data_IF_283167363083
#
_entry.id   IF_283167363083
#
_cell.length_a   1.000
_cell.length_b   1.000
_cell.length_c   1.000
_cell.angle_alpha   90.00
_cell.angle_beta   90.00
_cell.angle_gamma   90.00
#
_symmetry.space_group_name_H-M   'P 1'
#
loop_
_entity.id
_entity.type
_entity.pdbx_description
1 polymer ?
#
# COMPACT_ATOMS: atom_id res chain seq x y z
N UNK A 1 32.69 60.53 -48.71
CA UNK A 1 33.27 61.64 -47.75
C UNK A 1 32.98 61.08 -46.71
N UNK A 2 33.81 60.89 -45.56
CA UNK A 2 34.82 60.83 -44.48
C UNK A 2 33.14 61.21 -43.27
N UNK A 3 33.03 60.24 -41.99
CA UNK A 3 34.28 59.98 -41.00
C UNK A 3 33.80 59.53 -39.66
N UNK A 4 34.92 58.28 -39.36
CA UNK A 4 35.21 58.54 -37.97
C UNK A 4 33.97 57.84 -36.77
N UNK A 5 34.69 56.94 -35.58
CA UNK A 5 34.98 56.62 -35.08
C UNK A 5 33.83 56.69 -33.46
N UNK A 6 33.97 55.40 -32.65
CA UNK A 6 33.42 56.30 -31.07
C UNK A 6 33.31 54.58 -30.58
N UNK A 7 34.22 53.71 -30.34
CA UNK A 7 34.00 52.65 -28.59
C UNK A 7 33.07 53.87 -27.80
N UNK A 8 32.19 52.88 -27.77
CA UNK A 8 31.58 52.83 -25.98
C UNK A 8 30.73 51.45 -25.70
N UNK A 9 31.97 50.80 -24.54
CA UNK A 9 31.49 49.89 -23.76
C UNK A 9 30.64 49.97 -23.28
N UNK A 10 29.54 48.99 -23.31
CA UNK A 10 28.40 48.85 -22.30
C UNK A 10 27.89 47.34 -22.39
N UNK A 11 29.40 47.03 -21.23
CA UNK A 11 29.11 45.21 -21.05
C UNK A 11 27.36 45.24 -20.19
N UNK A 12 26.58 44.49 -20.83
CA UNK A 12 25.28 44.11 -20.42
C UNK A 12 25.47 43.45 -18.92
N UNK A 13 25.03 43.97 -17.88
CA UNK A 13 25.04 43.57 -16.67
C UNK A 13 24.70 42.26 -16.53
N UNK A 14 25.38 41.18 -16.70
CA UNK A 14 24.51 40.01 -16.04
C UNK A 14 24.86 39.92 -14.96
N UNK A 15 23.26 40.06 -14.32
CA UNK A 15 22.64 39.62 -12.74
C UNK A 15 22.91 38.19 -13.09
N UNK A 16 23.66 37.32 -12.76
CA UNK A 16 23.66 36.22 -12.24
C UNK A 16 23.23 36.42 -10.67
N UNK A 17 21.97 36.17 -10.48
CA UNK A 17 21.35 35.98 -8.88
C UNK A 17 22.11 34.75 -8.59
N UNK A 18 23.03 34.52 -8.08
CA UNK A 18 23.15 33.44 -7.20
C UNK A 18 22.41 32.89 -6.35
N UNK A 19 21.06 32.89 -6.61
CA UNK A 19 20.36 32.11 -5.96
C UNK A 19 20.59 30.89 -5.40
N UNK A 20 21.16 30.36 -4.25
CA UNK A 20 21.49 29.52 -3.46
C UNK A 20 19.90 29.36 -3.35
N UNK A 21 19.12 28.36 -3.94
CA UNK A 21 18.61 27.20 -3.67
C UNK A 21 19.45 26.45 -2.71
N UNK A 22 18.78 26.41 -1.52
CA UNK A 22 19.19 25.50 -0.44
C UNK A 22 19.11 24.09 -1.03
N UNK A 23 19.12 23.21 -1.49
CA UNK A 23 19.17 22.02 -1.94
C UNK A 23 19.12 21.52 -0.41
N UNK A 24 17.85 21.04 -0.18
CA UNK A 24 17.22 20.40 1.04
C UNK A 24 17.82 19.12 0.55
N UNK A 25 19.26 18.85 1.02
CA UNK A 25 20.24 17.42 1.08
C UNK A 25 19.18 16.62 1.65
N UNK A 26 17.74 16.34 1.67
CA UNK A 26 17.29 15.39 2.96
C UNK A 26 17.96 14.08 1.89
N UNK A 27 19.16 13.82 2.32
CA UNK A 27 20.56 12.84 2.21
C UNK A 27 20.51 12.58 3.41
N UNK A 28 20.04 11.99 3.93
CA UNK A 28 20.15 10.69 4.75
C UNK A 28 18.60 10.36 5.30
N UNK A 29 18.32 9.23 4.71
CA UNK A 29 18.34 7.80 5.23
C UNK A 29 17.13 7.76 6.53
N UNK A 30 16.44 8.28 6.81
CA UNK A 30 15.34 7.76 7.82
C UNK A 30 14.98 6.89 7.11
N UNK A 31 15.61 5.81 6.84
CA UNK A 31 15.36 4.27 6.87
C UNK A 31 14.82 4.28 8.35
N UNK A 32 13.40 4.39 8.45
CA UNK A 32 12.73 3.70 9.70
C UNK A 32 14.13 2.66 10.34
N UNK A 33 14.67 3.11 11.33
CA UNK A 33 15.44 1.90 11.81
C UNK A 33 14.67 1.14 12.41
N UNK A 34 14.68 0.04 11.25
CA UNK A 34 13.35 -1.34 11.32
C UNK A 34 13.48 -2.11 13.05
N UNK A 35 14.26 -1.73 13.51
CA UNK A 35 14.91 -2.62 14.89
C UNK A 35 14.18 -2.45 15.82
N UNK A 36 13.14 -0.76 15.70
CA UNK A 36 12.45 -0.64 16.99
C UNK A 36 11.06 -1.07 17.50
N UNK A 37 10.45 -1.10 15.69
CA UNK A 37 8.86 -1.14 15.57
C UNK A 37 8.11 -2.14 16.53
N UNK A 38 8.63 -3.25 16.77
CA UNK A 38 8.40 -4.38 17.34
C UNK A 38 9.36 -4.86 18.63
N UNK A 39 9.11 -5.04 19.60
CA UNK A 39 9.95 -5.72 20.45
C UNK A 39 10.49 -6.99 20.27
N UNK A 40 11.66 -6.94 20.15
CA UNK A 40 12.50 -8.03 19.41
C UNK A 40 12.04 -8.69 17.76
N UNK A 41 10.74 -7.90 16.87
CA UNK A 41 10.69 -8.26 15.64
C UNK A 41 12.08 -8.07 15.01
N UNK A 42 11.60 -8.83 14.00
CA UNK A 42 12.61 -8.37 12.55
C UNK A 42 12.09 -8.25 11.66
N UNK A 43 12.31 -7.06 10.33
CA UNK A 43 11.90 -7.01 9.22
C UNK A 43 11.15 -8.48 8.58
N UNK A 44 10.42 -8.82 8.26
CA UNK A 44 9.80 -10.38 7.59
C UNK A 44 10.93 -10.18 5.92
N UNK A 45 11.45 -11.03 5.43
CA UNK A 45 11.98 -11.43 4.20
C UNK A 45 10.87 -11.66 3.32
N UNK A 46 10.53 -11.38 2.31
CA UNK A 46 9.81 -11.47 1.00
C UNK A 46 10.03 -13.21 0.52
N UNK A 47 11.09 -13.94 1.27
CA UNK A 47 11.39 -15.18 1.06
C UNK A 47 10.58 -15.97 1.82
N UNK A 48 10.07 -15.47 3.19
CA UNK A 48 9.72 -15.82 4.66
C UNK A 48 7.79 -16.42 3.96
N UNK A 49 7.79 -17.73 4.41
CA UNK A 49 6.75 -18.40 3.76
C UNK A 49 5.82 -17.66 4.11
N UNK A 50 5.69 -17.28 5.47
CA UNK A 50 4.33 -16.92 6.12
C UNK A 50 4.34 -15.72 5.79
N UNK A 51 5.03 -14.72 5.25
CA UNK A 51 5.23 -12.99 4.55
C UNK A 51 4.24 -13.56 3.25
N UNK A 52 4.87 -14.79 2.34
CA UNK A 52 4.08 -14.80 0.97
C UNK A 52 2.61 -15.73 1.07
N UNK A 53 2.33 -15.65 2.18
CA UNK A 53 1.02 -16.72 2.18
C UNK A 53 0.36 -14.98 3.07
N UNK A 54 0.75 -14.28 3.26
CA UNK A 54 -0.18 -12.73 4.04
C UNK A 54 -0.55 -12.54 2.79
N UNK A 55 -1.72 -11.93 2.69
CA UNK A 55 -2.52 -11.03 1.84
C UNK A 55 -3.25 -10.09 2.69
N UNK A 56 -3.65 -8.74 1.60
CA UNK A 56 -3.87 -7.63 1.75
C UNK A 56 -5.51 -7.96 1.63
N UNK A 57 -6.61 -7.71 2.31
CA UNK A 57 -7.81 -7.82 1.85
C UNK A 57 -8.19 -6.02 2.15
N UNK A 58 -8.61 -5.78 0.38
CA UNK A 58 -9.49 -4.22 0.69
C UNK A 58 -10.73 -4.33 0.52
N UNK A 59 -11.74 -3.93 1.52
CA UNK A 59 -12.90 -4.42 1.36
C UNK A 59 -13.47 -2.95 1.23
N UNK A 60 -13.17 -1.91 1.02
CA UNK A 60 -13.32 -0.28 0.24
C UNK A 60 -13.70 0.43 1.65
N UNK A 61 -13.81 -0.30 2.79
CA UNK A 61 -14.32 0.43 4.17
C UNK A 61 -13.34 0.87 4.70
N UNK A 62 -12.22 -0.64 4.16
CA UNK A 62 -10.95 -0.86 5.49
C UNK A 62 -10.27 -1.93 4.69
N UNK A 63 -8.92 -2.11 5.78
CA UNK A 63 -7.59 -2.67 5.05
C UNK A 63 -7.66 -4.03 6.23
N UNK A 64 -7.91 -4.94 5.79
CA UNK A 64 -7.86 -6.62 6.68
C UNK A 64 -6.44 -6.72 5.91
N UNK A 65 -6.37 -8.19 6.80
CA UNK A 65 -5.13 -9.14 6.19
C UNK A 65 -6.16 -10.65 6.60
N UNK A 66 -5.32 -11.21 5.23
CA UNK A 66 -5.43 -12.78 5.16
C UNK A 66 -4.37 -13.45 5.23
N UNK A 67 -4.71 -14.87 5.10
CA UNK A 67 -3.60 -15.86 4.90
C UNK A 67 -3.89 -16.63 3.71
N UNK A 68 -3.58 -16.89 2.53
CA UNK A 68 -3.52 -17.72 1.59
C UNK A 68 -3.46 -19.07 1.96
N UNK A 69 -4.54 -20.64 1.86
CA UNK A 69 -4.31 -21.67 2.55
C UNK A 69 -4.14 -22.28 1.25
N UNK A 70 -4.69 -21.68 -0.17
CA UNK A 70 -4.46 -22.82 -1.22
C UNK A 70 -4.39 -21.37 -2.91
N UNK A 71 -4.66 -21.75 -3.95
CA UNK A 71 -4.04 -21.18 -4.77
C UNK A 71 -5.70 -19.92 -5.04
N UNK A 72 -6.87 -20.39 -4.41
CA UNK A 72 -7.77 -19.36 -4.76
C UNK A 72 -8.42 -19.55 -3.08
N UNK A 73 -8.04 -20.12 -1.81
CA UNK A 73 -9.13 -19.49 -0.78
C UNK A 73 -7.66 -19.02 0.08
N UNK A 74 -8.68 -17.64 0.79
CA UNK A 74 -8.11 -16.69 1.76
C UNK A 74 -9.00 -16.96 3.40
N UNK A 75 -8.24 -17.31 4.51
CA UNK A 75 -8.70 -17.27 5.58
C UNK A 75 -9.09 -16.05 6.29
N UNK A 76 -9.39 -15.53 6.77
CA UNK A 76 -9.50 -14.04 7.21
C UNK A 76 -10.53 -14.30 8.21
N UNK A 77 -10.66 -12.74 9.11
CA UNK A 77 -11.87 -12.04 10.06
C UNK A 77 -13.09 -12.03 9.05
N UNK A 78 -14.84 -12.51 10.15
CA UNK A 78 -15.86 -12.05 9.18
C UNK A 78 -16.17 -10.60 9.32
N UNK A 79 -15.47 -10.17 10.68
CA UNK A 79 -15.71 -8.13 10.67
C UNK A 79 -15.21 -7.95 10.08
N UNK A 80 -14.60 -7.95 8.72
CA UNK A 80 -14.14 -7.47 7.88
C UNK A 80 -15.07 -7.24 6.67
N UNK A 81 -16.17 -8.04 6.69
CA UNK A 81 -17.01 -7.80 5.95
C UNK A 81 -18.52 -6.89 6.57
N UNK A 82 -18.54 -6.55 7.56
CA UNK A 82 -19.75 -6.46 8.27
C UNK A 82 -20.05 -4.69 8.67
N UNK A 83 -19.44 -4.14 8.27
CA UNK A 83 -19.26 -2.78 8.12
C UNK A 83 -21.00 -2.44 7.27
N UNK A 84 -22.06 -2.00 7.85
CA UNK A 84 -22.74 -1.81 6.90
C UNK A 84 -23.60 -2.20 6.46
N UNK A 85 -25.11 -2.29 5.64
CA UNK A 85 -25.64 -3.20 4.31
C UNK A 85 -24.60 -2.48 3.29
N UNK A 86 -23.71 -2.50 3.28
CA UNK A 86 -22.29 -3.24 2.19
C UNK A 86 -22.99 -3.90 1.02
N UNK A 87 -24.12 -3.99 0.72
CA UNK A 87 -24.46 -5.11 -0.16
C UNK A 87 -23.12 -5.15 -0.89
N UNK A 88 -22.48 -6.36 -0.79
CA UNK A 88 -21.86 -6.98 -1.10
C UNK A 88 -21.65 -6.27 -3.08
N UNK A 89 -22.34 -5.99 -3.42
CA UNK A 89 -22.31 -4.94 -4.80
C UNK A 89 -20.63 -4.38 -4.85
N UNK A 90 -20.26 -5.49 -5.29
CA UNK A 90 -19.15 -5.67 -6.05
C UNK A 90 -18.02 -4.45 -5.75
N UNK A 91 -18.04 -3.83 -4.52
CA UNK A 91 -17.21 -3.16 -3.65
C UNK A 91 -15.62 -3.58 -3.87
N UNK A 92 -14.95 -4.06 -5.12
CA UNK A 92 -13.92 -4.31 -5.57
C UNK A 92 -12.82 -4.73 -4.53
N UNK A 93 -13.31 -5.96 -3.67
CA UNK A 93 -12.98 -6.55 -2.54
C UNK A 93 -11.83 -7.25 -3.55
N UNK A 94 -10.30 -6.48 -2.99
CA UNK A 94 -9.06 -6.75 -3.69
C UNK A 94 -7.62 -7.58 -3.03
N UNK A 95 -7.64 -8.89 -3.14
CA UNK A 95 -6.60 -8.99 -2.57
C UNK A 95 -5.27 -8.94 -2.96
N UNK A 96 -4.02 -8.31 -2.58
CA UNK A 96 -2.97 -8.16 -2.72
C UNK A 96 -1.63 -8.93 -2.15
N UNK A 97 -1.34 -9.66 -2.99
CA UNK A 97 0.01 -10.44 -2.71
C UNK A 97 1.22 -10.05 -3.29
N UNK A 98 2.30 -10.10 -2.36
CA UNK A 98 3.69 -9.18 -2.93
C UNK A 98 4.43 -8.48 -2.18
N UNK A 99 6.05 -8.27 -2.41
CA UNK A 99 6.53 -7.75 -1.20
C UNK A 99 6.54 -6.31 -1.25
N UNK A 100 7.46 -5.48 -0.32
CA UNK A 100 7.43 -3.85 -0.81
C UNK A 100 7.59 -3.36 -2.33
N UNK A 101 8.15 -4.26 -2.93
CA UNK A 101 8.83 -3.75 -4.07
C UNK A 101 8.10 -4.45 -5.35
N UNK A 102 6.97 -3.67 -5.63
CA UNK A 102 6.38 -3.32 -6.96
C UNK A 102 5.78 -3.64 -8.00
N UNK A 103 5.24 -5.10 -7.57
CA UNK A 103 4.22 -5.74 -8.39
C UNK A 103 3.01 -6.48 -6.87
N UNK A 104 1.88 -5.79 -6.95
CA UNK A 104 1.00 -6.63 -6.15
C UNK A 104 -0.09 -7.10 -7.12
N UNK A 105 -0.06 -8.65 -7.03
CA UNK A 105 -0.53 -9.27 -8.06
C UNK A 105 -2.44 -9.04 -7.37
N UNK A 106 -3.27 -8.84 -7.65
CA UNK A 106 -4.89 -8.20 -7.41
C UNK A 106 -5.65 -9.77 -8.27
N UNK A 107 -6.38 -10.14 -7.04
CA UNK A 107 -7.55 -10.99 -7.17
C UNK A 107 -8.72 -10.73 -6.70
N UNK A 108 -9.63 -10.70 -7.46
CA UNK A 108 -11.42 -10.84 -7.34
C UNK A 108 -12.08 -11.93 -6.23
N UNK A 109 -12.74 -11.38 -4.95
CA UNK A 109 -13.12 -12.29 -4.85
C UNK A 109 -14.72 -12.70 -5.29
N UNK A 110 -14.89 -13.94 -5.45
CA UNK A 110 -16.06 -13.96 -6.02
C UNK A 110 -17.40 -14.86 -4.80
N UNK A 111 -16.94 -15.06 -4.04
CA UNK A 111 -17.70 -15.50 -2.66
C UNK A 111 -17.23 -15.53 -1.34
N UNK A 112 -17.96 -15.01 -0.65
CA UNK A 112 -17.11 -14.56 0.98
C UNK A 112 -18.12 -15.88 1.70
N UNK A 113 -17.60 -17.16 2.42
CA UNK A 113 -18.32 -17.58 3.63
C UNK A 113 -17.72 -17.48 4.28
N UNK A 114 -19.07 -16.73 5.53
CA UNK A 114 -18.90 -17.09 6.50
C UNK A 114 -18.89 -18.69 7.42
N UNK A 115 -18.47 -18.74 8.87
CA UNK A 115 -19.12 -19.26 9.52
C UNK A 115 -20.28 -20.43 9.85
N UNK A 116 -20.59 -21.41 9.38
CA UNK A 116 -21.72 -21.41 9.82
C UNK A 116 -22.52 -21.55 11.01
N UNK A 117 -21.85 -21.53 12.38
CA UNK A 117 -21.98 -21.02 13.70
C UNK A 117 -22.16 -19.67 13.99
N UNK A 118 -21.78 -18.62 13.07
CA UNK A 118 -21.45 -17.55 13.23
C UNK A 118 -22.88 -16.78 13.83
N UNK A 119 -23.04 -16.32 15.30
CA UNK A 119 -23.80 -15.27 15.15
C UNK A 119 -23.06 -14.08 16.10
N UNK A 120 -24.41 -13.19 15.68
CA UNK A 120 -23.46 -11.76 16.28
C UNK A 120 -24.00 -11.43 17.44
N UNK A 121 -22.95 -11.16 18.33
CA UNK A 121 -23.21 -11.29 20.12
C UNK A 121 -23.01 -9.49 19.82
N UNK A 122 -24.00 -8.70 20.52
CA UNK A 122 -23.27 -7.17 20.64
C UNK A 122 -22.85 -6.35 19.64
N UNK A 123 -22.84 -6.79 18.44
CA UNK A 123 -22.33 -6.46 17.12
C UNK A 123 -21.02 -7.11 16.94
N UNK A 124 -20.44 -7.91 17.36
CA UNK A 124 -19.70 -9.51 17.09
C UNK A 124 -19.59 -10.55 16.19
N UNK A 125 -18.70 -10.61 15.35
CA UNK A 125 -19.22 -11.90 15.00
C UNK A 125 -18.52 -13.03 15.84
N UNK A 126 -19.06 -14.51 16.57
CA UNK A 126 -18.56 -15.15 16.90
C UNK A 126 -19.14 -16.62 16.41
N UNK A 127 -18.20 -17.37 15.65
CA UNK A 127 -16.71 -17.01 15.11
C UNK A 127 -16.62 -16.11 14.60
N UNK A 128 -15.28 -15.12 14.76
CA UNK A 128 -14.78 -14.34 13.95
C UNK A 128 -14.10 -14.56 12.78
N UNK A 129 -14.55 -15.39 11.77
CA UNK A 129 -14.02 -16.01 10.75
C UNK A 129 -14.87 -16.44 9.51
N UNK A 130 -13.63 -16.09 8.55
CA UNK A 130 -14.46 -15.88 6.98
C UNK A 130 -13.51 -17.27 6.24
N UNK A 131 -14.10 -17.18 4.82
CA UNK A 131 -13.11 -17.84 4.09
C UNK A 131 -13.69 -16.93 2.89
N UNK A 132 -12.57 -16.34 2.21
CA UNK A 132 -13.05 -15.95 0.23
C UNK A 132 -12.28 -16.57 -0.47
N UNK A 133 -13.14 -17.21 -1.38
CA UNK A 133 -13.31 -17.70 -2.44
C UNK A 133 -12.80 -16.49 -4.22
N UNK A 134 -11.46 -16.60 -4.17
CA UNK A 134 -10.94 -16.25 -5.60
C UNK A 134 -11.40 -16.39 -6.64
N UNK A 135 -11.57 -15.77 -7.73
CA UNK A 135 -12.17 -15.60 -9.05
C UNK A 135 -10.95 -16.62 -9.75
N UNK A 136 -11.60 -17.36 -10.49
CA UNK A 136 -10.61 -17.68 -11.35
C UNK A 136 -9.92 -16.74 -12.27
N UNK A 137 -8.66 -16.95 -12.91
CA UNK A 137 -7.82 -16.32 -13.89
C UNK A 137 -8.48 -16.65 -14.74
#
# INVERSE_FOLDING_TARGET
>A
MNLSSGFIALFAFSLLTAGCTSSVSTSSNSQPNSDTAIIHGKKSLSSDPIAQATVSVNTGSGKCTGVLLSDRVVLTAAHCFDFEPVELSRAKITILSGDKTQECISAAVSEVSYEPSAVVVGGVHQPDLALLKLTSA
#
